data_IF_372444923365
#
_entry.id   IF_372444923365
#
_cell.length_a   1.000
_cell.length_b   1.000
_cell.length_c   1.000
_cell.angle_alpha   90.00
_cell.angle_beta   90.00
_cell.angle_gamma   90.00
#
_symmetry.space_group_name_H-M   'P 1'
#
loop_
_entity.id
_entity.type
_entity.pdbx_description
1 polymer ?
#
# COMPACT_ATOMS: atom_id res chain seq x y z
N UNK A 1 25.66 28.57 -2.45
CA UNK A 1 25.03 27.70 -1.48
C UNK A 1 24.01 26.70 -1.77
N UNK A 2 24.00 25.38 -1.16
CA UNK A 2 23.48 24.65 -1.69
C UNK A 2 22.08 24.76 -2.13
N UNK A 3 21.24 24.05 -2.87
CA UNK A 3 19.87 24.64 -2.87
C UNK A 3 19.08 23.38 -1.72
N UNK A 4 17.72 23.95 -1.56
CA UNK A 4 17.68 23.61 0.00
C UNK A 4 16.60 22.29 -0.53
N UNK A 5 16.82 20.85 0.32
CA UNK A 5 16.49 19.22 -0.25
C UNK A 5 15.09 18.92 0.82
N UNK A 6 14.61 18.23 0.06
CA UNK A 6 13.72 17.26 1.22
C UNK A 6 14.54 16.02 2.24
N UNK A 7 14.33 16.42 3.01
CA UNK A 7 14.60 14.95 3.72
C UNK A 7 13.85 14.25 4.52
N UNK A 8 14.14 13.11 3.98
CA UNK A 8 13.24 11.68 4.40
C UNK A 8 13.82 11.93 6.17
N UNK A 9 13.27 11.41 6.51
CA UNK A 9 13.37 10.87 8.31
C UNK A 9 13.65 9.22 8.40
N UNK A 10 14.57 9.04 9.33
CA UNK A 10 15.17 8.08 9.44
C UNK A 10 13.68 6.72 9.42
N UNK A 11 13.65 5.48 9.15
CA UNK A 11 12.45 4.23 9.34
C UNK A 11 12.15 3.93 10.60
N UNK A 12 10.96 3.95 10.93
CA UNK A 12 10.69 3.61 12.20
C UNK A 12 11.19 2.20 13.01
N UNK A 13 11.72 2.13 13.88
CA UNK A 13 12.23 1.13 14.69
C UNK A 13 11.39 -0.15 14.77
N UNK A 14 9.67 0.44 14.82
CA UNK A 14 9.26 -0.35 15.18
C UNK A 14 8.05 -1.02 13.64
N UNK A 15 7.85 -2.55 13.57
CA UNK A 15 7.61 -3.42 12.83
C UNK A 15 6.63 -2.39 11.92
N UNK A 16 6.28 -2.88 10.16
CA UNK A 16 5.56 -1.72 9.46
C UNK A 16 4.36 -2.11 9.90
N UNK A 17 3.85 -3.53 10.13
CA UNK A 17 2.85 -3.89 10.29
C UNK A 17 1.75 -3.42 11.65
N UNK A 18 0.61 -3.22 11.35
CA UNK A 18 0.12 -2.34 12.62
C UNK A 18 0.68 -1.06 12.88
N UNK A 19 1.82 -0.51 12.16
CA UNK A 19 2.23 0.60 12.82
C UNK A 19 1.20 1.85 13.06
N UNK A 20 0.17 1.99 12.07
CA UNK A 20 -0.94 2.70 12.28
C UNK A 20 -1.23 2.63 13.31
N UNK A 21 -1.88 1.64 13.82
CA UNK A 21 -2.74 1.16 15.01
C UNK A 21 -1.66 1.61 16.37
N UNK A 22 -0.66 1.61 16.42
CA UNK A 22 1.04 2.52 17.21
C UNK A 22 1.00 3.61 17.63
N UNK A 23 0.54 4.30 16.03
CA UNK A 23 0.34 5.68 16.31
C UNK A 23 -1.02 6.48 16.08
N UNK A 24 -2.14 5.76 16.94
CA UNK A 24 -3.53 6.02 16.73
C UNK A 24 -3.52 7.00 17.53
N UNK A 25 -2.79 7.65 18.24
CA UNK A 25 -3.22 8.23 19.31
C UNK A 25 -2.51 10.36 18.48
N UNK A 26 -1.58 10.13 17.27
CA UNK A 26 -0.80 10.75 17.13
C UNK A 26 -1.99 11.14 15.88
N UNK A 27 -2.78 10.12 15.21
CA UNK A 27 -3.60 10.13 13.70
C UNK A 27 -4.64 11.08 14.74
N UNK A 28 -5.58 10.70 15.91
CA UNK A 28 -6.96 11.23 16.22
C UNK A 28 -6.01 12.77 16.88
N UNK A 29 -4.98 13.08 17.30
CA UNK A 29 -3.91 14.31 17.91
C UNK A 29 -3.93 15.27 16.55
N UNK A 30 -3.78 14.84 15.27
CA UNK A 30 -3.44 15.37 13.88
C UNK A 30 -4.41 15.73 12.87
N UNK A 31 -5.74 14.58 13.22
CA UNK A 31 -6.33 14.76 12.13
C UNK A 31 -8.11 14.85 12.58
N UNK A 32 -8.74 15.39 11.70
CA UNK A 32 -10.52 15.30 11.74
C UNK A 32 -11.10 13.49 11.52
N UNK A 33 -10.55 12.32 12.65
CA UNK A 33 -11.25 11.78 12.39
C UNK A 33 -12.71 11.24 13.21
N UNK A 34 -13.53 10.47 12.47
CA UNK A 34 -14.51 10.06 12.69
C UNK A 34 -14.34 8.64 13.93
N UNK A 35 -15.53 7.72 14.13
CA UNK A 35 -15.83 7.08 14.73
C UNK A 35 -14.66 5.62 14.11
N UNK A 36 -15.55 5.48 12.79
CA UNK A 36 -15.09 4.59 12.19
C UNK A 36 -13.63 4.56 11.73
N UNK A 37 -12.79 5.55 11.79
CA UNK A 37 -11.17 5.71 11.46
C UNK A 37 -10.80 5.14 12.54
N UNK A 38 -11.19 5.51 13.88
CA UNK A 38 -10.60 5.14 15.06
C UNK A 38 -10.87 3.78 14.94
N UNK A 39 -11.81 3.25 14.68
CA UNK A 39 -12.15 1.46 14.71
C UNK A 39 -11.20 1.22 13.32
N UNK A 40 -11.22 1.77 12.65
CA UNK A 40 -10.21 0.98 11.38
C UNK A 40 -8.84 1.20 11.46
N UNK A 41 -8.54 2.29 12.64
CA UNK A 41 -6.95 1.85 12.97
C UNK A 41 -7.03 1.07 14.07
N UNK A 42 -7.44 0.36 14.65
CA UNK A 42 -7.54 -1.03 15.66
C UNK A 42 -7.48 -2.14 14.96
N UNK A 43 -8.78 -1.62 13.91
CA UNK A 43 -8.58 -3.14 12.66
C UNK A 43 -9.38 -2.91 11.84
N UNK A 44 -9.33 -3.10 10.85
CA UNK A 44 -9.78 -2.68 9.39
C UNK A 44 -11.25 -3.81 9.09
N UNK A 45 -12.31 -2.83 9.21
CA UNK A 45 -13.41 -3.75 9.20
C UNK A 45 -13.65 -4.16 7.92
N UNK A 46 -13.71 -6.14 8.07
CA UNK A 46 -14.45 -6.60 6.75
C UNK A 46 -15.80 -6.55 6.89
N UNK A 47 -16.64 -6.53 6.26
CA UNK A 47 -17.84 -6.58 5.89
C UNK A 47 -18.55 -7.96 5.59
N UNK A 48 -18.68 -8.70 6.18
CA UNK A 48 -18.19 -10.47 5.70
C UNK A 48 -20.43 -10.38 5.37
N UNK A 49 -20.52 -11.11 4.35
CA UNK A 49 -22.12 -11.75 3.53
C UNK A 49 -22.43 -12.78 3.83
N UNK A 50 -21.47 -13.71 4.21
CA UNK A 50 -21.26 -15.05 5.03
C UNK A 50 -20.00 -15.24 5.83
N UNK A 51 -19.66 -16.66 6.41
CA UNK A 51 -18.80 -16.98 6.29
C UNK A 51 -17.89 -17.53 5.42
N UNK A 52 -16.88 -17.85 5.18
CA UNK A 52 -16.23 -18.46 3.92
C UNK A 52 -16.13 -19.69 4.87
N UNK A 53 -15.92 -20.91 3.49
CA UNK A 53 -15.87 -21.85 4.03
C UNK A 53 -14.68 -22.98 4.29
N UNK A 54 -14.37 -23.16 5.68
CA UNK A 54 -12.99 -23.93 5.98
C UNK A 54 -13.04 -25.06 5.80
N UNK A 55 -11.45 -25.24 5.01
CA UNK A 55 -10.88 -26.48 4.83
C UNK A 55 -9.77 -27.05 5.16
N UNK A 56 -9.53 -28.36 5.19
CA UNK A 56 -7.91 -29.01 5.92
C UNK A 56 -6.71 -28.17 4.83
N UNK A 57 -5.61 -27.85 5.88
CA UNK A 57 -4.91 -27.06 5.47
C UNK A 57 -3.66 -28.14 4.78
N UNK A 58 -2.85 -27.38 3.04
CA UNK A 58 -2.77 -27.77 2.42
C UNK A 58 -1.01 -27.09 2.32
N UNK A 59 -0.19 -27.38 1.58
CA UNK A 59 1.08 -26.76 1.30
C UNK A 59 1.49 -26.85 -0.36
N UNK A 60 1.20 -25.11 0.08
CA UNK A 60 1.54 -24.91 -1.80
C UNK A 60 2.69 -25.30 -2.52
N UNK A 61 4.02 -25.02 -1.96
CA UNK A 61 5.15 -24.81 -1.78
C UNK A 61 5.62 -26.33 -2.70
N UNK A 62 4.83 -27.84 -2.50
CA UNK A 62 4.84 -29.30 -3.29
C UNK A 62 4.66 -28.86 -4.50
N UNK A 63 3.83 -27.53 -4.97
CA UNK A 63 3.85 -27.74 -6.95
C UNK A 63 4.74 -26.80 -7.18
N UNK A 64 5.81 -26.67 -6.81
CA UNK A 64 7.31 -25.86 -7.42
C UNK A 64 8.40 -26.30 -6.84
N UNK A 65 9.33 -26.68 -7.74
CA UNK A 65 10.57 -27.61 -7.89
C UNK A 65 11.57 -26.62 -6.23
N UNK A 66 11.93 -27.31 -5.38
CA UNK A 66 13.03 -26.77 -4.63
C UNK A 66 13.94 -25.40 -5.26
N UNK A 67 14.48 -25.58 -5.84
CA UNK A 67 15.34 -24.60 -6.63
C UNK A 67 14.52 -23.80 -7.70
N UNK A 68 13.60 -23.79 -7.67
CA UNK A 68 12.48 -22.66 -9.50
C UNK A 68 12.94 -21.77 -7.95
N UNK A 69 12.88 -20.44 -9.69
CA UNK A 69 12.43 -19.20 -9.41
C UNK A 69 11.42 -18.69 -8.98
N UNK A 70 10.01 -19.68 -9.00
CA UNK A 70 8.94 -19.65 -8.55
C UNK A 70 9.06 -19.63 -6.69
N UNK A 71 9.69 -20.99 -6.55
CA UNK A 71 9.37 -21.09 -5.23
C UNK A 71 10.76 -20.24 -4.50
N UNK A 72 11.67 -20.31 -4.53
CA UNK A 72 12.48 -18.59 -4.05
C UNK A 72 11.92 -17.57 -4.12
N UNK A 73 10.84 -16.98 -4.97
CA UNK A 73 10.24 -15.46 -5.06
C UNK A 73 9.23 -15.93 -3.75
N UNK A 74 8.77 -16.96 -4.19
CA UNK A 74 7.42 -16.92 -2.56
C UNK A 74 8.08 -17.13 -1.61
N UNK A 75 9.54 -17.95 -1.03
CA UNK A 75 9.95 -18.12 0.18
C UNK A 75 10.54 -16.40 0.68
N UNK A 76 11.23 -15.76 -0.56
CA UNK A 76 11.79 -14.27 -0.20
C UNK A 76 10.80 -13.49 0.02
N UNK A 77 9.43 -13.71 -0.15
CA UNK A 77 8.20 -13.20 -0.01
C UNK A 77 7.63 -13.04 1.41
N UNK A 78 7.48 -14.40 1.69
CA UNK A 78 7.49 -14.75 2.64
C UNK A 78 8.21 -14.18 4.27
N UNK A 79 9.61 -14.46 4.02
CA UNK A 79 10.83 -13.84 5.10
C UNK A 79 10.62 -12.30 5.03
N UNK A 80 10.33 -11.77 3.70
CA UNK A 80 9.82 -10.09 3.80
C UNK A 80 8.95 -9.77 5.12
N UNK A 81 7.52 -10.80 4.43
CA UNK A 81 6.45 -10.57 5.42
C UNK A 81 6.60 -10.40 7.00
N UNK A 82 7.28 -11.83 7.42
CA UNK A 82 7.92 -12.03 8.60
C UNK A 82 8.31 -11.44 9.29
N UNK A 83 9.48 -10.89 8.54
CA UNK A 83 10.29 -9.70 8.98
C UNK A 83 9.74 -8.23 9.15
N UNK A 84 8.65 -7.91 8.30
CA UNK A 84 7.78 -6.84 9.07
C UNK A 84 6.60 -7.01 9.57
N UNK A 85 6.33 -8.29 9.98
CA UNK A 85 5.36 -8.84 10.85
C UNK A 85 4.08 -8.80 10.67
N UNK A 86 3.93 -9.07 8.45
CA UNK A 86 2.65 -8.82 8.32
C UNK A 86 1.69 -10.45 8.05
N UNK A 87 2.75 -11.23 8.50
CA UNK A 87 2.18 -12.19 8.76
C UNK A 87 3.24 -12.96 9.95
N UNK A 88 2.29 -13.72 10.88
CA UNK A 88 2.79 -15.02 11.55
C UNK A 88 2.97 -16.32 11.41
N UNK A 89 3.64 -17.16 11.80
CA UNK A 89 3.67 -18.46 12.56
C UNK A 89 3.12 -19.18 13.09
N UNK A 90 1.98 -20.43 12.89
CA UNK A 90 0.85 -21.00 13.52
C UNK A 90 1.79 -22.16 14.36
N UNK A 91 1.10 -22.56 15.63
CA UNK A 91 1.39 -23.20 16.25
C UNK A 91 1.01 -24.60 15.30
N UNK A 92 1.60 -25.78 15.12
CA UNK A 92 1.04 -27.14 13.88
C UNK A 92 -0.41 -27.82 14.16
N UNK A 93 -0.39 -27.43 15.42
CA UNK A 93 -1.91 -28.01 16.05
C UNK A 93 -3.08 -26.98 15.11
N UNK A 94 -3.42 -25.94 15.04
CA UNK A 94 -3.83 -25.19 14.43
C UNK A 94 -4.26 -25.78 13.32
N UNK A 95 -5.41 -26.18 12.90
CA UNK A 95 -6.34 -27.06 11.47
C UNK A 95 -7.71 -26.31 11.10
N UNK A 96 -8.06 -25.42 11.68
CA UNK A 96 -9.24 -24.90 11.26
C UNK A 96 -8.98 -23.05 10.80
N UNK A 97 -10.16 -22.68 10.28
CA UNK A 97 -9.81 -21.18 9.08
C UNK A 97 -10.06 -22.08 7.34
N UNK A 98 -10.41 -21.10 6.69
CA UNK A 98 -9.88 -20.95 5.31
C UNK A 98 -8.20 -20.75 5.03
N UNK A 99 -7.95 -22.17 4.42
CA UNK A 99 -6.76 -22.39 4.25
C UNK A 99 -6.38 -21.90 2.43
N UNK A 100 -5.64 -21.05 2.00
CA UNK A 100 -5.55 -20.39 0.37
C UNK A 100 -4.59 -20.94 0.16
N UNK A 101 -4.06 -21.11 -1.35
CA UNK A 101 -2.70 -21.37 -2.18
C UNK A 101 -2.05 -20.35 -2.25
N UNK A 102 -0.80 -20.19 -1.47
CA UNK A 102 0.50 -19.49 -1.69
C UNK A 102 1.07 -19.61 -2.93
N UNK A 103 1.13 -18.37 -3.85
CA UNK A 103 1.58 -18.57 -5.27
C UNK A 103 2.64 -17.98 -5.97
N UNK A 104 3.59 -17.94 -7.34
CA UNK A 104 4.25 -16.90 -7.57
C UNK A 104 3.55 -15.95 -8.37
N UNK A 105 3.57 -14.90 -8.67
CA UNK A 105 3.34 -13.82 -9.02
C UNK A 105 4.14 -12.83 -10.17
N UNK A 106 3.70 -12.54 -11.75
CA UNK A 106 5.23 -11.99 -12.19
C UNK A 106 4.67 -10.18 -11.48
N UNK A 107 6.09 -9.73 -11.36
CA UNK A 107 5.79 -8.20 -11.59
C UNK A 107 5.76 -7.52 -12.78
N UNK A 108 5.20 -7.19 -13.28
CA UNK A 108 4.56 -6.23 -14.67
C UNK A 108 6.06 -5.56 -14.77
N UNK A 109 6.66 -5.64 -15.38
CA UNK A 109 7.78 -5.29 -16.26
C UNK A 109 8.99 -5.60 -16.05
N UNK A 110 9.35 -6.37 -15.08
CA UNK A 110 10.38 -7.46 -14.64
C UNK A 110 10.43 -8.45 -15.01
N UNK A 111 11.63 -9.20 -14.64
CA UNK A 111 11.87 -10.78 -14.43
C UNK A 111 11.60 -11.46 -13.36
N UNK A 112 11.13 -10.32 -12.37
CA UNK A 112 11.00 -10.84 -11.17
C UNK A 112 9.48 -11.24 -10.39
N UNK A 113 9.28 -12.50 -9.67
CA UNK A 113 8.31 -12.58 -9.51
C UNK A 113 8.19 -12.78 -7.33
N UNK A 114 6.91 -12.48 -6.99
CA UNK A 114 6.20 -12.07 -5.90
C UNK A 114 5.62 -13.21 -5.26
N UNK A 115 5.60 -13.92 -4.00
CA UNK A 115 4.52 -14.34 -3.87
C UNK A 115 3.05 -13.65 -3.58
N UNK A 116 2.32 -14.49 -3.47
CA UNK A 116 0.57 -13.83 -3.30
C UNK A 116 0.03 -14.72 -2.84
N UNK A 117 -1.15 -14.80 -1.71
CA UNK A 117 -2.07 -15.45 -1.33
C UNK A 117 -3.57 -15.21 -2.32
N UNK A 118 -3.88 -16.63 -2.46
CA UNK A 118 -5.20 -16.57 -3.09
C UNK A 118 -6.38 -16.70 -2.10
N UNK A 119 -7.23 -15.14 -2.39
CA UNK A 119 -7.87 -15.04 -1.89
C UNK A 119 -9.22 -14.71 -2.47
N UNK A 120 -9.50 -15.07 -3.64
CA UNK A 120 -10.87 -15.51 -4.36
C UNK A 120 -11.83 -16.01 -3.77
N UNK A 121 -11.48 -16.77 -2.79
CA UNK A 121 -12.23 -17.83 -1.61
C UNK A 121 -13.26 -16.48 -0.73
N UNK A 122 -12.13 -15.89 0.22
CA UNK A 122 -12.65 -15.59 1.06
C UNK A 122 -13.21 -14.48 0.24
N UNK A 123 -12.85 -13.21 -0.63
CA UNK A 123 -13.39 -12.43 -1.02
C UNK A 123 -14.79 -12.49 -1.88
N UNK A 124 -15.29 -13.63 -2.44
CA UNK A 124 -16.13 -14.19 -2.50
C UNK A 124 -17.86 -13.52 -1.58
N UNK A 125 -17.24 -14.15 -0.07
CA UNK A 125 -18.20 -13.84 0.60
C UNK A 125 -18.08 -12.62 1.71
N UNK A 126 -17.11 -11.56 0.89
CA UNK A 126 -17.48 -9.73 1.54
C UNK A 126 -18.13 -9.10 0.60
N UNK A 127 -18.87 -8.16 1.12
CA UNK A 127 -19.46 -7.20 0.60
C UNK A 127 -19.14 -6.26 -0.51
N UNK A 128 -18.96 -6.32 -1.56
CA UNK A 128 -18.90 -5.81 -2.61
C UNK A 128 -19.66 -4.05 -2.31
N UNK A 129 -18.44 -3.22 -2.51
CA UNK A 129 -19.29 -1.93 -2.34
C UNK A 129 -18.29 -0.92 -3.73
N UNK A 130 -19.03 0.08 -4.33
CA UNK A 130 -18.49 0.88 -5.27
C UNK A 130 -17.98 1.91 -4.59
N UNK A 131 -16.51 2.17 -4.89
CA UNK A 131 -15.97 3.43 -4.65
C UNK A 131 -15.22 4.37 -5.91
N UNK A 132 -14.98 5.73 -5.92
CA UNK A 132 -14.44 5.86 -6.54
C UNK A 132 -12.51 6.14 -6.00
N UNK A 133 -11.41 6.39 -6.51
CA UNK A 133 -10.21 6.22 -6.06
C UNK A 133 -10.19 7.60 -6.87
N UNK A 134 -9.17 8.60 -6.43
CA UNK A 134 -8.24 9.63 -6.86
C UNK A 134 -7.60 8.99 -8.27
N UNK A 135 -7.17 9.72 -9.40
CA UNK A 135 -6.65 9.23 -10.30
C UNK A 135 -5.75 10.25 -10.94
N UNK A 136 -5.67 9.62 -12.80
CA UNK A 136 -5.19 11.35 -13.57
C UNK A 136 -6.45 12.09 -13.43
N UNK A 137 -7.39 12.27 -13.60
CA UNK A 137 -8.23 13.44 -13.45
C UNK A 137 -7.92 14.00 -12.66
N UNK A 138 -8.07 13.91 -11.04
CA UNK A 138 -7.39 14.50 -9.67
C UNK A 138 -6.35 15.73 -10.11
N UNK A 139 -5.22 14.77 -10.70
CA UNK A 139 -4.14 15.16 -11.03
C UNK A 139 -4.30 16.70 -12.52
N UNK A 140 -5.42 16.49 -13.48
CA UNK A 140 -5.52 16.97 -14.17
C UNK A 140 -5.97 18.25 -13.57
N UNK A 141 -7.30 18.28 -12.53
CA UNK A 141 -7.85 19.39 -12.14
C UNK A 141 -7.18 20.70 -11.52
N UNK A 142 -5.64 19.65 -10.34
CA UNK A 142 -5.00 20.33 -9.82
C UNK A 142 -3.84 20.96 -10.42
N UNK A 143 -3.08 20.11 -11.69
CA UNK A 143 -2.22 20.99 -12.39
C UNK A 143 -2.05 22.23 -12.97
N UNK A 144 -1.58 22.78 -13.18
CA UNK A 144 -0.87 24.18 -13.64
C UNK A 144 0.32 24.24 -14.82
N UNK A 145 0.31 24.81 -15.55
CA UNK A 145 1.26 25.34 -16.13
C UNK A 145 2.22 25.74 -15.54
N UNK A 146 3.39 25.05 -15.98
CA UNK A 146 4.94 24.73 -15.54
C UNK A 146 5.32 24.74 -13.99
N UNK A 147 3.79 23.73 -13.57
CA UNK A 147 4.28 23.48 -11.87
C UNK A 147 5.43 22.09 -12.19
N UNK A 148 5.76 22.20 -10.66
CA UNK A 148 7.11 21.40 -10.04
C UNK A 148 6.24 20.15 -9.64
N UNK A 149 6.30 18.93 -9.86
CA UNK A 149 5.80 17.81 -9.43
C UNK A 149 7.09 17.29 -8.67
N UNK A 150 6.91 16.51 -7.36
CA UNK A 150 7.50 15.62 -6.50
C UNK A 150 6.37 14.45 -6.62
N UNK A 151 7.42 13.28 -6.32
CA UNK A 151 6.16 11.70 -6.02
C UNK A 151 6.63 11.54 -4.96
N UNK A 152 5.91 10.20 -3.92
CA UNK A 152 6.14 9.74 -2.85
C UNK A 152 5.55 8.53 -3.22
N UNK A 153 6.00 7.39 -3.31
CA UNK A 153 5.70 5.93 -2.81
C UNK A 153 6.04 4.97 -1.46
N UNK A 154 4.51 4.45 -0.98
CA UNK A 154 4.87 4.02 0.56
C UNK A 154 4.54 2.81 0.25
N UNK A 155 6.21 2.53 1.19
CA UNK A 155 6.44 1.03 1.16
C UNK A 155 5.02 0.16 1.84
N UNK A 156 5.25 -1.29 1.39
CA UNK A 156 4.15 -2.18 2.11
C UNK A 156 3.16 -1.27 2.83
N UNK A 157 2.16 -0.64 2.35
CA UNK A 157 0.82 0.22 2.32
C UNK A 157 -0.28 -0.52 3.10
N UNK A 158 -0.42 -1.87 2.34
CA UNK A 158 -1.30 -1.95 2.82
C UNK A 158 -1.24 -2.86 4.78
N UNK A 159 0.33 -3.22 4.56
CA UNK A 159 0.50 -3.62 5.64
C UNK A 159 0.89 -3.02 7.15
N UNK A 160 1.26 -1.88 6.89
CA UNK A 160 0.44 -1.10 8.04
C UNK A 160 -0.72 -1.04 8.97
N UNK A 161 -2.13 -1.78 8.13
CA UNK A 161 -3.22 -1.56 8.72
C UNK A 161 -3.36 -3.30 9.44
N UNK A 162 -3.94 -3.21 10.15
CA UNK A 162 -4.35 -4.69 11.17
C UNK A 162 -5.42 -5.28 10.51
N UNK A 163 -5.76 -6.59 10.27
CA UNK A 163 -7.18 -7.18 10.52
C UNK A 163 -7.31 -7.92 11.41
N UNK A 164 -8.89 -7.94 11.47
CA UNK A 164 -9.59 -7.91 13.05
C UNK A 164 -8.83 -9.99 13.08
N UNK A 165 -8.51 -10.09 14.52
CA UNK A 165 -8.28 -11.34 15.18
C UNK A 165 -8.90 -12.45 14.60
N UNK A 166 -10.39 -11.97 15.04
CA UNK A 166 -11.63 -13.14 14.21
C UNK A 166 -11.48 -13.25 12.57
N UNK A 167 -11.20 -11.91 12.09
CA UNK A 167 -10.95 -12.27 10.42
C UNK A 167 -9.90 -13.37 9.84
N UNK A 168 -8.45 -13.25 10.77
CA UNK A 168 -7.42 -13.60 10.17
C UNK A 168 -7.52 -15.25 9.72
N UNK A 169 -8.33 -15.98 10.63
CA UNK A 169 -8.38 -16.93 10.30
C UNK A 169 -8.61 -17.70 9.04
N UNK A 170 -9.34 -16.85 8.30
CA UNK A 170 -10.01 -16.89 6.49
C UNK A 170 -8.95 -16.16 5.53
N UNK A 171 -7.49 -16.25 6.35
CA UNK A 171 -6.55 -15.29 5.33
C UNK A 171 -4.76 -16.29 5.73
N UNK A 172 -5.58 -18.00 5.94
CA UNK A 172 -4.35 -18.72 6.28
C UNK A 172 -3.80 -19.24 5.06
N UNK A 173 -2.42 -19.85 5.17
CA UNK A 173 -2.00 -20.64 4.23
C UNK A 173 -0.69 -21.34 4.55
N UNK A 174 -0.44 -22.39 4.09
CA UNK A 174 0.66 -23.02 4.43
C UNK A 174 1.65 -23.42 3.16
N UNK A 175 3.46 -23.02 3.49
CA UNK A 175 4.75 -22.95 2.96
C UNK A 175 5.79 -23.89 3.50
N UNK A 176 6.74 -24.75 2.53
CA UNK A 176 7.26 -25.36 3.20
C UNK A 176 7.14 -26.15 4.93
N UNK A 177 6.36 -26.60 5.00
CA UNK A 177 5.27 -27.68 6.04
C UNK A 177 5.13 -27.01 6.92
N UNK A 178 5.48 -25.07 7.29
CA UNK A 178 4.75 -24.71 8.33
C UNK A 178 3.43 -23.59 7.97
N UNK A 179 2.97 -23.37 8.99
CA UNK A 179 1.52 -22.70 8.83
C UNK A 179 2.09 -21.07 9.34
N UNK A 180 0.77 -20.41 8.18
CA UNK A 180 0.90 -18.90 8.56
C UNK A 180 -0.36 -18.35 8.63
N UNK A 181 -0.64 -16.89 8.94
CA UNK A 181 -2.17 -16.28 9.18
C UNK A 181 -1.47 -14.35 9.02
N UNK A 182 -2.01 -14.29 7.97
CA UNK A 182 -2.20 -12.05 8.03
C UNK A 182 -2.17 -11.71 9.36
N UNK A 183 -1.74 -11.01 9.38
CA UNK A 183 -1.68 -10.15 10.25
C UNK A 183 -2.25 -8.89 9.88
N UNK A 184 -1.14 -8.10 8.95
CA UNK A 184 -1.35 -7.02 8.43
C UNK A 184 -2.55 -7.12 6.97
N UNK A 185 -3.13 -6.34 6.79
CA UNK A 185 -4.03 -6.33 5.45
C UNK A 185 -3.42 -7.09 4.02
N UNK A 186 -3.85 -7.84 3.77
CA UNK A 186 -3.12 -8.53 2.10
C UNK A 186 -3.33 -7.77 0.97
N UNK A 187 -2.29 -7.82 0.38
CA UNK A 187 -2.79 -7.88 -0.86
C UNK A 187 -3.39 -8.84 -1.64
N UNK A 188 -4.28 -8.12 -2.88
CA UNK A 188 -5.67 -9.02 -3.20
C UNK A 188 -6.98 -9.29 -2.11
N UNK A 189 -6.98 -8.69 -1.01
CA UNK A 189 -8.00 -8.90 -0.94
C UNK A 189 -9.06 -7.63 -0.96
N UNK A 190 -10.25 -7.98 -1.55
CA UNK A 190 -11.19 -6.88 -2.31
C UNK A 190 -11.50 -5.72 -1.74
N UNK A 191 -11.74 -6.04 -0.62
CA UNK A 191 -12.08 -4.64 0.43
C UNK A 191 -11.03 -3.84 0.49
N UNK A 192 -9.76 -4.04 0.17
CA UNK A 192 -8.45 -3.45 0.77
C UNK A 192 -8.44 -1.93 -0.01
N UNK A 193 -8.46 -1.86 -1.04
CA UNK A 193 -8.42 -0.42 -1.97
C UNK A 193 -9.23 0.28 -1.27
N UNK A 194 -10.81 0.13 -0.85
CA UNK A 194 -11.84 0.75 -0.72
C UNK A 194 -11.29 1.38 0.98
N UNK A 195 -11.17 0.63 1.89
CA UNK A 195 -10.80 0.59 3.29
C UNK A 195 -9.80 1.44 2.63
N UNK A 196 -8.34 1.58 1.97
CA UNK A 196 -7.30 2.59 2.35
C UNK A 196 -7.49 3.66 1.80
N UNK A 197 -8.47 3.73 0.63
CA UNK A 197 -8.60 4.99 0.65
C UNK A 197 -10.14 5.50 1.67
N UNK A 198 -10.50 5.00 2.20
CA UNK A 198 -11.09 5.73 3.43
C UNK A 198 -10.48 6.22 4.42
N UNK A 199 -9.94 5.81 4.69
CA UNK A 199 -8.56 5.86 6.26
C UNK A 199 -7.93 7.21 5.65
N UNK A 200 -7.18 7.00 4.39
CA UNK A 200 -6.32 7.92 3.93
C UNK A 200 -7.25 9.58 3.85
N UNK A 201 -8.03 9.43 3.43
CA UNK A 201 -9.48 10.37 3.28
C UNK A 201 -8.91 11.71 4.14
N UNK A 202 -9.00 11.69 5.68
CA UNK A 202 -8.51 12.61 6.82
C UNK A 202 -7.43 12.97 6.10
N UNK A 203 -6.22 11.98 5.67
CA UNK A 203 -4.71 12.72 5.56
C UNK A 203 -4.78 13.78 4.87
N UNK A 204 -5.65 13.17 3.10
CA UNK A 204 -5.30 13.77 1.96
C UNK A 204 -6.09 15.33 2.85
N UNK A 205 -7.57 15.10 3.35
CA UNK A 205 -7.99 16.86 3.61
C UNK A 205 -7.24 17.48 4.30
N UNK A 206 -6.05 17.00 5.44
CA UNK A 206 -5.42 17.85 6.07
C UNK A 206 -4.04 18.58 5.46
N UNK A 207 -3.70 17.92 4.16
CA UNK A 207 -2.77 18.26 3.89
C UNK A 207 -3.37 19.23 2.59
N UNK A 208 -4.35 19.52 2.13
CA UNK A 208 -4.78 19.98 1.03
C UNK A 208 -5.42 21.32 2.00
N UNK A 209 -5.79 21.25 3.14
CA UNK A 209 -5.87 22.14 4.25
C UNK A 209 -4.97 23.18 4.26
N UNK A 210 -3.75 22.60 4.29
CA UNK A 210 -2.30 23.38 4.51
C UNK A 210 -2.03 23.65 2.96
N UNK A 211 -2.62 24.22 2.33
CA UNK A 211 -2.14 24.13 0.98
C UNK A 211 -1.42 23.61 -0.11
N UNK A 212 -1.53 21.99 0.29
CA UNK A 212 -0.92 21.39 -0.75
C UNK A 212 -1.67 20.73 -1.79
N UNK A 213 -1.54 21.03 -3.28
CA UNK A 213 -2.22 19.94 -4.18
C UNK A 213 -1.48 19.24 -4.72
N UNK A 214 -2.07 17.85 -3.50
CA UNK A 214 -1.58 16.43 -3.58
C UNK A 214 -2.88 15.20 -4.16
N UNK A 215 -2.36 14.45 -4.89
CA UNK A 215 -3.59 13.61 -5.26
C UNK A 215 -2.43 11.83 -4.71
N UNK A 216 -3.60 11.10 -4.13
CA UNK A 216 -3.21 9.85 -4.03
C UNK A 216 -3.83 8.95 -5.00
N UNK A 217 -3.52 8.22 -5.07
CA UNK A 217 -3.80 6.48 -5.64
C UNK A 217 -3.17 5.24 -4.73
N UNK A 218 -3.51 4.75 -3.82
CA UNK A 218 -3.15 4.13 -3.08
C UNK A 218 -2.05 4.15 -2.41
N UNK A 219 -0.64 3.95 -2.21
CA UNK A 219 0.43 3.62 -2.36
C UNK A 219 1.64 5.06 -2.61
N UNK A 220 0.69 5.26 -3.99
CA UNK A 220 1.22 6.44 -4.65
C UNK A 220 0.84 8.24 -4.79
N UNK A 221 1.64 8.91 -4.30
CA UNK A 221 1.05 10.06 -3.86
C UNK A 221 1.82 11.27 -5.00
N UNK A 222 1.27 12.30 -5.83
CA UNK A 222 1.76 13.24 -6.55
C UNK A 222 1.55 14.46 -5.96
N UNK A 223 2.39 15.31 -5.82
CA UNK A 223 2.69 16.54 -5.31
C UNK A 223 2.90 17.35 -6.67
N UNK A 224 2.00 19.13 -6.59
CA UNK A 224 2.05 19.96 -7.26
C UNK A 224 2.53 21.19 -6.39
N UNK A 225 3.12 22.08 -7.41
CA UNK A 225 3.67 23.15 -6.42
C UNK A 225 4.37 24.13 -7.89
N UNK A 226 4.40 25.37 -7.28
CA UNK A 226 4.63 26.85 -7.92
C UNK A 226 5.71 26.86 -8.50
N UNK A 227 6.56 26.86 -7.47
CA UNK A 227 7.93 27.36 -7.10
C UNK A 227 8.46 25.79 -7.12
N UNK A 228 10.17 26.37 -6.61
CA UNK A 228 10.94 24.98 -6.25
C UNK A 228 10.93 25.19 -4.57
N UNK A 229 10.82 26.47 -4.00
CA UNK A 229 11.27 26.68 -2.82
C UNK A 229 9.69 26.04 -2.09
N UNK A 230 8.69 26.21 -2.83
CA UNK A 230 7.27 25.56 -2.33
C UNK A 230 7.43 23.90 -2.60
N UNK A 231 7.55 23.41 -3.83
CA UNK A 231 7.63 22.39 -4.34
C UNK A 231 8.28 22.02 -2.70
N UNK A 232 9.94 22.03 -2.55
CA UNK A 232 10.34 21.41 -0.98
C UNK A 232 10.13 21.89 0.36
N UNK A 233 9.02 22.62 0.63
CA UNK A 233 8.40 22.96 1.62
C UNK A 233 7.08 22.26 1.58
N UNK A 234 6.45 22.17 0.89
CA UNK A 234 5.55 21.11 0.64
C UNK A 234 5.64 19.82 0.77
N UNK A 235 6.88 19.45 -0.42
CA UNK A 235 6.98 17.56 0.00
C UNK A 235 7.82 17.60 1.60
N UNK A 236 8.45 18.38 2.28
CA UNK A 236 8.48 18.46 3.45
C UNK A 236 7.82 17.84 4.32
N UNK A 237 6.79 18.91 4.46
CA UNK A 237 5.26 18.97 5.00
C UNK A 237 4.60 17.35 4.52
N UNK A 238 4.51 17.07 3.49
CA UNK A 238 3.55 15.57 3.58
C UNK A 238 4.85 14.47 4.06
N UNK A 239 5.92 14.58 3.45
CA UNK A 239 7.05 13.72 4.32
C UNK A 239 7.14 13.33 5.76
N UNK A 240 6.75 14.65 6.29
CA UNK A 240 6.90 14.50 7.77
C UNK A 240 5.67 14.19 8.46
N UNK A 241 4.42 14.57 7.54
CA UNK A 241 2.88 14.11 8.11
C UNK A 241 3.11 12.38 7.96
N UNK A 242 3.45 11.88 6.87
CA UNK A 242 3.36 10.58 6.52
C UNK A 242 3.92 10.27 7.60
N UNK A 243 5.22 9.95 8.19
CA UNK A 243 6.22 9.59 8.87
C UNK A 243 5.77 9.55 10.09
N UNK A 244 5.00 10.72 10.53
CA UNK A 244 4.50 10.88 12.07
C UNK A 244 3.03 10.33 12.23
N UNK A 245 2.14 9.79 11.10
CA UNK A 245 1.40 8.78 11.15
C UNK A 245 1.73 7.43 11.07
N UNK A 246 3.07 7.12 10.85
CA UNK A 246 3.82 6.01 11.05
C UNK A 246 4.07 5.02 9.56
N UNK A 247 3.79 5.84 8.70
CA UNK A 247 4.10 5.37 7.40
C UNK A 247 5.51 5.11 7.19
N UNK A 248 6.04 4.37 6.21
CA UNK A 248 7.22 3.92 5.72
C UNK A 248 6.86 4.71 3.77
N UNK A 249 8.25 5.38 3.72
CA UNK A 249 8.17 5.56 2.36
C UNK A 249 9.24 5.13 1.56
N UNK A 250 9.13 4.18 0.49
CA UNK A 250 9.84 3.87 -0.32
C UNK A 250 10.95 4.64 -1.06
N UNK A 251 12.23 4.22 -0.51
CA UNK A 251 13.75 5.15 -0.35
C UNK A 251 14.04 4.89 -1.90
N UNK A 252 13.67 4.60 -2.99
CA UNK A 252 14.42 4.17 -4.03
C UNK A 252 13.37 4.67 -5.20
N UNK A 253 11.80 4.44 -4.72
CA UNK A 253 10.91 4.96 -5.52
C UNK A 253 10.14 6.41 -5.90
N UNK A 254 10.98 7.48 -4.82
CA UNK A 254 10.64 8.72 -4.99
C UNK A 254 10.98 9.60 -5.65
N UNK A 255 10.80 10.36 -6.31
CA UNK A 255 11.11 12.00 -7.03
C UNK A 255 10.98 13.06 -5.91
N UNK A 256 11.84 13.18 -5.19
CA UNK A 256 12.04 14.07 -4.21
C UNK A 256 12.34 15.63 -4.78
N UNK A 257 13.33 15.76 -5.78
CA UNK A 257 13.71 16.56 -6.82
C UNK A 257 12.46 17.16 -7.73
N UNK A 258 12.09 18.54 -7.38
CA UNK A 258 11.21 19.01 -7.98
C UNK A 258 11.35 19.14 -9.72
N UNK A 259 10.24 18.88 -10.42
CA UNK A 259 10.34 18.38 -12.16
C UNK A 259 9.34 19.00 -12.80
N UNK A 260 8.94 19.57 -13.85
CA UNK A 260 7.94 19.62 -14.53
C UNK A 260 7.40 18.21 -15.30
N UNK A 261 8.03 17.34 -15.13
CA UNK A 261 8.10 16.11 -15.88
C UNK A 261 8.41 15.01 -14.71
N UNK A 262 7.12 14.20 -14.72
CA UNK A 262 6.79 12.84 -13.49
C UNK A 262 6.10 12.21 -14.47
N UNK A 263 6.15 10.47 -13.75
CA UNK A 263 5.22 9.61 -14.22
C UNK A 263 4.46 9.74 -13.10
N UNK A 264 3.24 9.26 -13.11
CA UNK A 264 1.84 8.78 -12.32
C UNK A 264 1.11 8.18 -12.96
N UNK A 265 0.91 6.91 -12.43
CA UNK A 265 -0.31 6.17 -12.69
C UNK A 265 0.11 5.37 -14.40
N UNK A 266 1.65 5.15 -14.36
CA UNK A 266 1.66 4.72 -15.63
C UNK A 266 1.64 5.72 -16.93
N UNK A 267 1.61 7.01 -16.59
CA UNK A 267 1.56 8.03 -17.39
C UNK A 267 2.34 9.03 -17.51
N UNK A 268 2.83 9.75 -18.06
CA UNK A 268 3.78 10.72 -18.08
C UNK A 268 3.26 12.01 -17.90
N UNK A 269 3.24 12.52 -17.30
CA UNK A 269 2.64 14.08 -17.02
C UNK A 269 3.58 15.42 -17.40
N UNK A 270 3.79 15.93 -17.99
CA UNK A 270 4.73 16.97 -18.31
C UNK A 270 3.74 18.55 -18.29
N UNK A 271 4.22 19.37 -17.01
CA UNK A 271 3.27 20.71 -16.77
C UNK A 271 3.84 21.90 -17.77
N UNK A 272 4.78 21.74 -18.29
CA UNK A 272 5.59 23.11 -19.57
C UNK A 272 4.81 22.52 -20.34
N UNK A 273 3.97 21.33 -21.46
CA UNK A 273 3.14 21.12 -22.16
C UNK A 273 2.07 21.06 -22.14
N UNK A 274 1.68 21.26 -20.58
CA UNK A 274 0.33 20.63 -20.28
C UNK A 274 -0.28 19.22 -20.91
N UNK A 275 0.61 18.06 -20.95
CA UNK A 275 0.54 16.98 -21.42
C UNK A 275 0.42 15.91 -20.69
N UNK A 276 -0.49 14.80 -20.54
CA UNK A 276 -0.71 13.35 -20.46
C UNK A 276 -0.16 12.17 -21.20
N UNK A 277 0.56 11.63 -21.28
CA UNK A 277 0.99 10.28 -22.12
C UNK A 277 1.48 9.57 -21.99
N UNK A 278 0.74 8.27 -22.63
CA UNK A 278 1.52 6.91 -22.70
C UNK A 278 2.88 6.59 -22.47
N UNK A 279 3.63 6.45 -21.67
CA UNK A 279 4.77 5.79 -22.18
C UNK A 279 5.12 5.45 -23.44
N UNK A 280 6.14 5.37 -24.37
CA UNK A 280 6.18 4.30 -25.31
C UNK A 280 6.65 3.16 -25.49
N UNK A 281 7.57 2.54 -24.75
CA UNK A 281 7.10 1.34 -23.60
C UNK A 281 6.25 0.71 -23.41
N UNK A 282 5.70 1.40 -22.92
CA UNK A 282 3.48 0.73 -22.42
C UNK A 282 2.95 0.29 -23.61
N UNK A 283 3.33 1.06 -24.59
CA UNK A 283 2.07 0.92 -25.64
C UNK A 283 2.64 -0.16 -26.98
N UNK A 284 3.69 -0.67 -26.71
CA UNK A 284 4.63 -1.72 -27.04
C UNK A 284 3.96 -3.12 -26.83
N UNK A 285 3.38 -3.16 -25.38
CA UNK A 285 3.23 -4.13 -24.40
C UNK A 285 1.57 -4.37 -24.41
N UNK A 286 0.76 -4.27 -25.12
CA UNK A 286 -0.84 -4.08 -25.44
C UNK A 286 -0.93 -5.54 -26.54
#
# INVERSE_FOLDING_TARGET
MSLPRVVVPPPHSTPVTGRCHLFKKVWADTLQLSPWHLKALEAMPIDWTSSPECNRPFDSSSRYPADSKERLACTKTLEHYLKIGSVQELSPEVSDGLWSTFFPVPKKGTDKMRGCIDLRQPNSCIRYEHFKMEGLHTVQSFIRRNDLMTKIDLSDFYMHFLIGKADRRYMRFMWEGKKYECIGMPFGLAPAPRLATKIMAPVIRYLRSCGLRVSIYIDDLILMSRSYKESIAHTQLLVDTLHKLGFSIHPEKVQLIPSRSSEFLGTQVNSRKMQFRVPRDKIRST
#
